data_IF_052418682739
#
_entry.id   IF_052418682739
#
_cell.length_a   1.000
_cell.length_b   1.000
_cell.length_c   1.000
_cell.angle_alpha   90.00
_cell.angle_beta   90.00
_cell.angle_gamma   90.00
#
_symmetry.space_group_name_H-M   'P 1'
#
loop_
_entity.id
_entity.type
_entity.pdbx_description
1 polymer ?
#
# COMPACT_ATOMS: atom_id res chain seq x y z
N UNK A 1 10.29 9.09 2.16
CA UNK A 1 9.37 9.04 3.44
C UNK A 1 9.90 10.29 4.25
N UNK A 2 9.31 10.83 4.83
CA UNK A 2 9.89 11.72 5.44
C UNK A 2 10.16 11.56 6.86
N UNK A 3 11.64 11.62 7.14
CA UNK A 3 12.05 10.85 8.21
C UNK A 3 12.89 12.74 9.17
N UNK A 4 11.99 12.67 10.19
CA UNK A 4 12.36 13.89 11.36
C UNK A 4 13.59 13.80 12.09
N UNK A 5 14.79 14.22 12.26
CA UNK A 5 15.57 14.31 12.89
C UNK A 5 15.76 14.23 14.45
N UNK A 6 15.97 13.14 14.85
CA UNK A 6 15.77 12.57 16.69
C UNK A 6 15.91 13.95 17.46
N UNK A 7 17.25 15.11 17.23
CA UNK A 7 17.49 15.98 17.17
C UNK A 7 16.29 17.30 17.63
N UNK A 8 15.60 17.01 16.25
CA UNK A 8 14.69 18.02 16.67
C UNK A 8 13.32 17.60 17.33
N UNK A 9 13.00 16.58 17.58
CA UNK A 9 11.90 15.70 18.22
C UNK A 9 12.39 16.18 19.63
N UNK A 10 13.72 16.40 20.64
CA UNK A 10 14.17 16.33 21.48
C UNK A 10 14.15 17.91 22.12
N UNK A 11 14.48 18.83 20.76
CA UNK A 11 14.29 20.20 21.46
C UNK A 11 12.61 20.73 21.68
N UNK A 12 11.43 19.78 21.40
CA UNK A 12 9.92 20.13 21.63
C UNK A 12 9.96 20.12 23.00
N UNK A 13 8.67 20.75 23.31
CA UNK A 13 7.88 20.91 24.94
C UNK A 13 7.20 19.15 24.66
N UNK A 14 7.01 18.58 26.04
CA UNK A 14 6.78 16.74 25.85
C UNK A 14 4.55 17.25 25.01
N UNK A 15 3.94 18.35 24.73
CA UNK A 15 3.37 18.31 24.50
C UNK A 15 3.11 18.19 22.74
N UNK A 16 3.98 18.92 22.30
CA UNK A 16 4.34 18.79 21.06
C UNK A 16 5.00 17.67 20.10
N UNK A 17 5.76 16.90 21.10
CA UNK A 17 6.60 16.09 21.10
C UNK A 17 5.38 14.65 20.92
N UNK A 18 4.44 14.72 21.69
CA UNK A 18 3.15 14.05 21.66
C UNK A 18 2.15 13.88 20.31
N UNK A 19 2.04 14.79 19.78
CA UNK A 19 1.30 15.50 18.73
C UNK A 19 1.64 15.04 17.46
N UNK A 20 3.37 15.37 17.43
CA UNK A 20 4.26 14.77 16.50
C UNK A 20 4.01 13.47 15.99
N UNK A 21 4.63 12.92 17.18
CA UNK A 21 4.13 11.72 17.40
C UNK A 21 2.99 10.46 16.47
N UNK A 22 1.81 10.87 16.91
CA UNK A 22 0.84 10.57 16.43
C UNK A 22 0.29 11.46 14.76
N UNK A 23 0.92 12.53 14.80
CA UNK A 23 0.82 13.05 13.38
C UNK A 23 1.80 11.56 12.37
N UNK A 24 2.62 11.91 12.94
CA UNK A 24 4.20 11.14 11.96
C UNK A 24 3.59 9.45 11.88
N UNK A 25 2.95 8.86 13.47
CA UNK A 25 2.55 7.15 12.54
C UNK A 25 1.21 7.49 11.70
N UNK A 26 0.32 8.39 11.80
CA UNK A 26 -0.67 8.37 10.46
C UNK A 26 -0.31 8.79 9.65
N UNK A 27 0.78 9.92 9.17
CA UNK A 27 1.47 10.36 7.81
C UNK A 27 2.24 8.57 7.33
N UNK A 28 2.66 8.34 8.23
CA UNK A 28 3.67 7.07 7.50
C UNK A 28 2.47 5.57 7.44
N UNK A 29 1.67 5.62 8.37
CA UNK A 29 0.02 4.44 7.54
C UNK A 29 -0.32 5.00 6.85
N UNK A 30 -0.48 6.18 6.08
CA UNK A 30 -1.24 6.84 4.62
C UNK A 30 0.48 6.39 3.71
N UNK A 31 1.19 6.69 3.89
CA UNK A 31 2.32 7.00 2.90
C UNK A 31 2.61 4.92 2.39
N UNK A 32 2.17 4.19 3.57
CA UNK A 32 2.75 2.84 3.23
C UNK A 32 0.97 2.64 2.83
N UNK A 33 0.19 2.71 2.89
CA UNK A 33 -1.20 2.56 2.20
C UNK A 33 -1.19 2.79 0.93
N UNK A 34 -0.18 4.18 0.08
CA UNK A 34 -0.11 4.54 -0.72
C UNK A 34 0.64 4.07 -2.21
N UNK A 35 2.43 3.30 -0.78
CA UNK A 35 3.13 2.40 -1.45
C UNK A 35 2.54 1.19 -1.88
N UNK A 36 1.41 0.63 -1.26
CA UNK A 36 1.02 -0.93 -1.76
C UNK A 36 -0.04 -0.34 -2.78
N UNK A 37 -1.10 0.96 -2.97
CA UNK A 37 -1.81 1.05 -4.03
C UNK A 37 -0.87 0.94 -5.20
N UNK A 38 -0.08 2.04 -4.61
CA UNK A 38 0.93 1.73 -6.31
C UNK A 38 1.52 0.97 -6.97
N UNK A 39 1.94 -0.32 -6.15
CA UNK A 39 2.18 -1.30 -6.07
C UNK A 39 1.00 -2.51 -6.74
N UNK A 40 -0.18 -2.72 -6.27
CA UNK A 40 -1.00 -3.53 -6.75
C UNK A 40 -1.21 -2.78 -7.88
N UNK A 41 -1.31 -1.39 -8.49
CA UNK A 41 -1.44 -1.10 -9.75
C UNK A 41 -0.06 -1.21 -10.76
N UNK A 42 0.57 -1.22 -10.63
CA UNK A 42 1.78 -1.46 -11.38
C UNK A 42 1.48 -3.49 -11.51
N UNK A 43 1.22 -3.63 -10.80
CA UNK A 43 1.12 -5.77 -10.77
C UNK A 43 0.41 -5.81 -11.62
N UNK A 44 -1.29 -5.53 -11.32
CA UNK A 44 -2.35 -6.07 -11.79
C UNK A 44 -2.47 -5.01 -13.15
N UNK A 45 -2.20 -4.16 -13.44
CA UNK A 45 -2.57 -3.46 -14.98
C UNK A 45 -1.85 -4.50 -15.19
N UNK A 46 -0.14 -4.54 -14.96
CA UNK A 46 0.49 -5.82 -16.32
C UNK A 46 -0.05 -6.79 -16.58
N UNK A 47 -1.02 -7.48 -15.40
CA UNK A 47 -1.72 -9.33 -15.55
C UNK A 47 -3.31 -8.90 -16.17
N UNK A 48 -3.53 -8.09 -16.01
CA UNK A 48 -5.32 -7.48 -16.35
C UNK A 48 -5.81 -7.04 -17.38
N UNK A 49 -4.29 -6.18 -18.11
CA UNK A 49 -4.34 -5.51 -19.19
C UNK A 49 -3.30 -5.97 -20.54
N UNK A 50 -2.49 -6.66 -19.89
CA UNK A 50 -0.91 -6.93 -20.92
C UNK A 50 -1.30 -7.13 -22.37
N UNK A 51 -2.60 -8.20 -22.84
CA UNK A 51 -3.13 -8.48 -24.41
C UNK A 51 -4.33 -7.78 -24.17
N UNK A 52 -5.14 -6.86 -23.85
CA UNK A 52 -6.26 -5.85 -23.89
C UNK A 52 -5.79 -4.42 -24.40
N UNK A 53 -6.27 -4.37 -25.89
CA UNK A 53 -6.82 -2.82 -25.70
C UNK A 53 -7.29 -1.93 -24.99
N UNK A 54 -6.15 -1.10 -24.25
CA UNK A 54 -6.98 0.04 -23.58
C UNK A 54 -8.39 1.14 -24.44
N UNK A 55 -9.79 0.79 -24.85
CA UNK A 55 -10.48 1.26 -25.20
C UNK A 55 -11.36 2.77 -24.79
N UNK A 56 -10.98 2.62 -23.45
CA UNK A 56 -12.39 3.48 -22.59
C UNK A 56 -11.28 4.15 -21.34
N UNK A 57 -11.90 5.53 -21.16
CA UNK A 57 -11.27 5.78 -19.51
C UNK A 57 -11.65 5.01 -18.63
N UNK A 58 -12.92 4.46 -18.43
CA UNK A 58 -13.64 3.50 -17.42
C UNK A 58 -13.56 1.69 -17.61
N UNK A 59 -13.48 1.18 -16.51
CA UNK A 59 -13.19 0.11 -16.50
C UNK A 59 -14.38 -0.69 -16.65
N UNK A 60 -14.39 -1.42 -17.71
CA UNK A 60 -15.42 -2.88 -18.00
C UNK A 60 -15.57 -3.74 -16.74
N UNK A 61 -16.61 -4.76 -17.04
CA UNK A 61 -16.75 -5.51 -16.07
C UNK A 61 -16.07 -6.39 -15.92
N UNK A 62 -15.15 -7.14 -17.37
CA UNK A 62 -13.95 -7.58 -16.98
C UNK A 62 -13.12 -7.21 -16.22
N UNK A 63 -12.37 -5.97 -16.98
CA UNK A 63 -11.39 -5.39 -15.88
C UNK A 63 -11.74 -5.32 -14.45
N UNK A 64 -12.40 -4.61 -14.28
CA UNK A 64 -13.09 -5.00 -12.90
C UNK A 64 -13.04 -6.03 -11.84
N UNK A 65 -13.47 -6.97 -12.63
CA UNK A 65 -13.83 -8.32 -11.91
C UNK A 65 -11.90 -9.00 -12.32
N UNK A 66 -10.96 -8.71 -13.14
CA UNK A 66 -9.97 -9.37 -12.82
C UNK A 66 -8.81 -8.31 -11.66
N UNK A 67 -8.93 -6.67 -12.11
CA UNK A 67 -8.19 -6.44 -10.68
C UNK A 67 -8.65 -6.45 -9.59
N UNK A 68 -10.20 -7.07 -8.92
CA UNK A 68 -10.64 -7.64 -8.03
C UNK A 68 -10.11 -8.84 -7.37
N UNK A 69 -9.95 -9.68 -8.61
CA UNK A 69 -9.26 -11.10 -8.15
C UNK A 69 -7.62 -11.07 -7.59
N UNK A 70 -7.54 -10.38 -8.86
CA UNK A 70 -5.78 -9.69 -8.59
C UNK A 70 -5.01 -9.43 -7.46
N UNK A 71 -5.83 -8.46 -6.92
CA UNK A 71 -5.23 -8.26 -5.54
C UNK A 71 -5.85 -8.41 -4.43
N UNK A 72 -7.14 -9.30 -4.47
CA UNK A 72 -7.52 -10.52 -3.69
C UNK A 72 -6.64 -11.71 -3.64
N UNK A 73 -5.73 -12.39 -4.69
CA UNK A 73 -5.05 -13.09 -4.91
C UNK A 73 -3.80 -13.21 -4.40
N UNK A 74 -2.93 -11.76 -4.68
CA UNK A 74 -2.35 -11.75 -4.24
C UNK A 74 -2.03 -12.07 -2.58
N UNK A 75 -3.05 -10.65 -1.69
CA UNK A 75 -3.25 -10.78 -0.16
C UNK A 75 -3.52 -12.43 -0.27
N UNK A 76 -3.66 -12.75 -0.47
CA UNK A 76 -4.19 -14.64 -0.37
C UNK A 76 -2.77 -15.38 -0.31
N UNK A 77 -2.05 -14.95 -0.82
CA UNK A 77 -0.94 -15.46 -1.50
C UNK A 77 0.24 -15.35 -0.10
N UNK A 78 0.24 -13.61 0.32
CA UNK A 78 1.33 -13.31 0.82
C UNK A 78 0.57 -13.55 2.80
N UNK A 79 -0.55 -14.29 2.77
CA UNK A 79 -0.68 -14.50 4.11
C UNK A 79 -0.46 -16.30 4.38
N UNK A 80 -0.22 -16.96 2.83
CA UNK A 80 0.13 -18.16 2.85
C UNK A 80 1.84 -18.39 3.07
N UNK A 81 2.35 -17.18 2.50
CA UNK A 81 3.90 -17.67 2.27
C UNK A 81 4.34 -16.59 3.76
N UNK A 82 3.39 -16.17 4.42
CA UNK A 82 3.84 -15.30 5.80
C UNK A 82 3.74 -16.87 6.91
N UNK A 83 2.43 -17.64 6.54
CA UNK A 83 2.31 -19.13 7.48
C UNK A 83 3.48 -19.64 7.06
N UNK A 84 3.55 -19.85 5.99
CA UNK A 84 4.62 -21.22 5.76
C UNK A 84 6.52 -20.84 6.38
N UNK A 85 6.75 -19.40 6.73
CA UNK A 85 7.93 -18.76 6.80
C UNK A 85 7.98 -18.93 8.46
N UNK A 86 6.39 -18.83 9.04
CA UNK A 86 5.87 -18.91 10.30
C UNK A 86 6.34 -20.70 10.67
N UNK A 87 6.27 -21.48 10.38
CA UNK A 87 6.52 -22.72 9.94
C UNK A 87 4.88 -23.37 10.44
N UNK A 88 3.99 -23.07 9.93
CA UNK A 88 2.52 -23.37 9.34
C UNK A 88 2.60 -24.55 8.45
#
# INVERSE_FOLDING_TARGET
MSTISPSALASLDEQSRNEIKEFLETENQKSRVQSQIHFYNNLCFGKCFADKPITSGHLDAAEESCLRNCVNRYLDLNVKVVGALQGQ
#
